data_IF_776642580213
#
_entry.id   IF_776642580213
#
_cell.length_a   1.000
_cell.length_b   1.000
_cell.length_c   1.000
_cell.angle_alpha   90.00
_cell.angle_beta   90.00
_cell.angle_gamma   90.00
#
_symmetry.space_group_name_H-M   'P 1'
#
loop_
_entity.id
_entity.type
_entity.pdbx_description
1 polymer ?
#
# COMPACT_ATOMS: atom_id res chain seq x y z
N UNK A 1 -20.18 0.02 -13.65
CA UNK A 1 -18.27 0.60 -13.15
C UNK A 1 -17.68 -0.05 -12.56
N UNK A 2 -16.09 -0.25 -12.60
CA UNK A 2 -15.55 -0.97 -11.95
C UNK A 2 -15.68 0.07 -10.84
N UNK A 3 -15.37 -0.76 -9.55
CA UNK A 3 -14.66 -0.29 -8.32
C UNK A 3 -13.28 0.06 -8.34
N UNK A 4 -13.21 1.13 -7.75
CA UNK A 4 -11.82 1.41 -7.80
C UNK A 4 -11.16 1.92 -6.15
N UNK A 5 -10.17 0.93 -5.90
CA UNK A 5 -9.78 1.06 -4.42
C UNK A 5 -8.19 1.61 -4.17
N UNK A 6 -7.95 2.55 -3.52
CA UNK A 6 -7.20 2.62 -3.26
C UNK A 6 -6.32 1.94 -1.52
N UNK A 7 -5.39 1.29 -2.07
CA UNK A 7 -4.65 0.79 -0.60
C UNK A 7 -3.46 1.58 -0.25
N UNK A 8 -3.50 1.91 1.06
CA UNK A 8 -2.38 2.75 1.71
C UNK A 8 -1.78 2.14 3.09
N UNK A 9 -0.56 1.88 2.80
CA UNK A 9 0.39 1.31 3.98
C UNK A 9 1.55 2.20 4.46
N UNK A 10 1.45 2.55 5.96
CA UNK A 10 2.12 3.41 6.03
C UNK A 10 3.43 3.02 6.95
N UNK A 11 3.99 1.69 6.41
CA UNK A 11 4.99 1.17 6.92
C UNK A 11 5.07 -0.39 6.86
N UNK A 12 6.37 -1.00 6.88
CA UNK A 12 6.82 -2.23 5.86
C UNK A 12 5.72 -3.36 6.13
N UNK A 13 5.10 -3.90 7.22
CA UNK A 13 4.17 -4.47 7.74
C UNK A 13 2.76 -4.17 7.33
N UNK A 14 2.40 -3.05 7.15
CA UNK A 14 1.45 -2.92 6.41
C UNK A 14 1.27 -2.99 5.05
N UNK A 15 2.17 -2.86 4.45
CA UNK A 15 2.57 -3.11 3.39
C UNK A 15 2.42 -4.59 2.58
N UNK A 16 3.07 -5.28 3.33
CA UNK A 16 3.03 -6.79 3.16
C UNK A 16 1.53 -7.08 3.62
N UNK A 17 1.00 -6.96 4.74
CA UNK A 17 -0.78 -7.16 4.55
C UNK A 17 -1.65 -6.84 3.13
N UNK A 18 -1.20 -5.48 2.72
CA UNK A 18 -2.03 -4.76 2.13
C UNK A 18 -1.36 -5.48 0.74
N UNK A 19 -0.58 -6.31 0.22
CA UNK A 19 -0.23 -6.77 -0.82
C UNK A 19 -0.94 -8.38 -0.94
N UNK A 20 -1.20 -8.67 0.15
CA UNK A 20 -1.85 -10.10 0.55
C UNK A 20 -3.12 -10.13 0.12
N UNK A 21 -4.02 -8.68 0.61
CA UNK A 21 -5.27 -7.97 0.38
C UNK A 21 -5.55 -7.89 -1.09
N UNK A 22 -4.45 -7.85 -2.06
CA UNK A 22 -4.22 -7.19 -2.96
C UNK A 22 -4.53 -8.33 -4.13
N UNK A 23 -3.68 -9.29 -3.67
CA UNK A 23 -3.37 -10.73 -4.33
C UNK A 23 -4.71 -11.10 -4.03
N UNK A 24 -5.29 -11.95 -3.27
CA UNK A 24 -6.71 -11.91 -2.91
C UNK A 24 -7.90 -11.17 -3.71
N UNK A 25 -8.17 -9.96 -3.80
CA UNK A 25 -8.92 -8.88 -5.03
C UNK A 25 -8.94 -9.25 -5.99
N UNK A 26 -7.78 -9.55 -6.35
CA UNK A 26 -7.38 -9.81 -8.07
C UNK A 26 -7.90 -11.08 -8.43
N UNK A 27 -8.01 -12.10 -7.35
CA UNK A 27 -8.24 -13.59 -8.15
C UNK A 27 -9.68 -13.55 -7.46
N UNK A 28 -10.42 -13.06 -6.57
CA UNK A 28 -11.81 -12.96 -5.85
C UNK A 28 -12.55 -12.06 -7.05
N UNK A 29 -12.24 -10.57 -7.34
CA UNK A 29 -13.21 -9.63 -8.17
C UNK A 29 -12.12 -8.99 -9.30
N UNK A 30 -11.67 -9.60 -10.15
CA UNK A 30 -10.43 -8.95 -11.07
C UNK A 30 -11.06 -7.47 -12.08
N UNK A 31 -12.13 -7.13 -11.81
CA UNK A 31 -12.83 -6.19 -12.08
C UNK A 31 -12.74 -5.06 -11.44
N UNK A 32 -12.10 -5.32 -10.27
CA UNK A 32 -11.84 -4.43 -8.91
C UNK A 32 -10.37 -3.40 -9.47
N UNK A 33 -10.01 -2.34 -9.76
CA UNK A 33 -8.99 -1.20 -10.24
C UNK A 33 -8.53 -0.93 -8.82
N UNK A 34 -7.26 -2.00 -8.27
CA UNK A 34 -6.08 -1.38 -7.24
C UNK A 34 -5.22 -0.47 -7.93
N UNK A 35 -5.04 0.16 -6.63
CA UNK A 35 -4.19 1.38 -6.65
C UNK A 35 -3.41 1.48 -5.26
N UNK A 36 -2.40 2.16 -5.11
CA UNK A 36 -1.59 1.84 -3.55
C UNK A 36 -0.46 3.22 -3.47
N UNK A 37 -0.73 3.17 -2.01
CA UNK A 37 0.21 3.65 -1.52
C UNK A 37 1.01 3.10 -0.34
N UNK A 38 2.03 2.91 -0.67
CA UNK A 38 3.01 1.84 0.08
C UNK A 38 4.20 1.51 -0.15
N UNK A 39 5.00 0.03 0.07
CA UNK A 39 6.24 -0.19 -0.41
C UNK A 39 6.32 -1.76 -1.54
N UNK A 40 7.46 -2.36 -1.15
CA UNK A 40 7.96 -3.43 -2.41
C UNK A 40 6.86 -3.97 -2.04
N UNK A 41 6.16 -4.57 -1.21
CA UNK A 41 5.26 -5.91 -1.49
C UNK A 41 4.38 -5.49 -2.29
N UNK A 42 3.57 -4.06 -2.02
CA UNK A 42 2.29 -3.72 -2.91
C UNK A 42 3.28 -3.56 -4.56
N UNK A 43 4.59 -3.09 -4.88
CA UNK A 43 5.02 -3.76 -6.01
C UNK A 43 4.53 -4.54 -6.59
N UNK A 44 5.53 -5.79 -6.07
CA UNK A 44 6.22 -7.09 -6.34
C UNK A 44 4.15 -7.35 -6.32
N UNK A 45 2.96 -7.43 -5.67
CA UNK A 45 1.81 -7.99 -5.82
C UNK A 45 1.31 -7.23 -7.17
N UNK A 46 2.51 -6.55 -8.23
CA UNK A 46 1.88 -5.85 -9.44
C UNK A 46 0.40 -4.74 -8.93
N UNK A 47 0.96 -4.17 -8.14
CA UNK A 47 -0.45 -2.60 -7.47
C UNK A 47 0.47 -1.82 -8.33
N UNK A 48 -0.46 -0.92 -9.10
CA UNK A 48 0.10 0.57 -9.64
C UNK A 48 0.35 1.23 -7.88
N UNK A 49 1.30 1.48 -7.97
CA UNK A 49 2.10 2.07 -6.86
C UNK A 49 2.30 3.75 -7.01
N UNK A 50 1.49 4.32 -6.71
CA UNK A 50 1.30 5.68 -6.94
C UNK A 50 2.32 6.79 -6.15
N UNK A 51 2.21 6.14 -4.72
CA UNK A 51 3.91 7.03 -4.22
C UNK A 51 4.22 6.38 -3.11
N UNK A 52 5.68 5.85 -3.15
CA UNK A 52 6.16 4.83 -1.87
C UNK A 52 6.17 5.75 -0.54
N UNK A 53 5.00 5.61 0.19
CA UNK A 53 5.07 6.14 1.55
C UNK A 53 6.01 5.27 2.90
N UNK A 54 6.48 4.59 2.14
CA UNK A 54 7.48 3.35 3.56
C UNK A 54 8.63 4.36 3.10
N UNK A 55 8.91 5.11 2.28
CA UNK A 55 9.80 6.03 2.75
C UNK A 55 9.64 6.87 3.21
N UNK A 56 8.73 7.52 3.87
CA UNK A 56 8.05 8.96 5.27
C UNK A 56 7.80 8.15 5.63
N UNK A 57 7.77 6.74 6.28
CA UNK A 57 7.70 6.32 7.75
C UNK A 57 8.67 7.08 8.40
N UNK A 58 8.55 8.00 8.91
CA UNK A 58 9.27 8.90 9.94
C UNK A 58 8.76 7.51 11.22
N UNK A 59 9.85 7.61 12.03
CA UNK A 59 9.83 6.24 13.08
C UNK A 59 9.15 7.28 14.04
N UNK A 60 8.10 7.05 14.51
CA UNK A 60 7.46 7.45 15.40
C UNK A 60 6.67 8.83 15.73
N UNK A 61 5.61 9.03 16.93
CA UNK A 61 5.54 10.10 17.28
C UNK A 61 6.80 10.85 18.18
N UNK A 62 7.58 10.55 17.95
CA UNK A 62 9.20 11.16 18.71
C UNK A 62 9.93 11.85 17.37
N UNK A 63 9.80 11.83 16.36
CA UNK A 63 10.67 12.65 15.14
C UNK A 63 10.04 14.05 14.77
N UNK A 64 8.78 14.19 15.42
CA UNK A 64 8.04 15.34 15.00
C UNK A 64 8.79 16.91 15.94
N UNK A 65 9.42 16.63 16.41
CA UNK A 65 10.20 17.78 17.24
C UNK A 65 11.85 18.28 16.37
N UNK A 66 12.11 19.07 15.91
CA UNK A 66 13.28 19.47 15.38
C UNK A 66 14.41 19.96 17.26
N UNK A 67 14.94 19.23 17.14
CA UNK A 67 15.90 19.73 18.17
C UNK A 67 16.55 20.88 17.61
#
# INVERSE_FOLDING_TARGET
MAKRVLLVAGDPSGDHHAALLAAELQARAPEVELYAVGGPHLQAAGVPVIEDLTRYSAIGLADVLPG
#
